data_IF_533080281819
#
_entry.id   IF_533080281819
#
_cell.length_a   1.000
_cell.length_b   1.000
_cell.length_c   1.000
_cell.angle_alpha   90.00
_cell.angle_beta   90.00
_cell.angle_gamma   90.00
#
_symmetry.space_group_name_H-M   'P 1'
#
loop_
_entity.id
_entity.type
_entity.pdbx_description
1 polymer ?
#
# COMPACT_ATOMS: atom_id res chain seq x y z
N UNK A 1 -7.17 0.90 14.24
CA UNK A 1 -8.19 0.10 14.31
C UNK A 1 -8.16 -0.17 15.56
N UNK A 2 -8.98 -0.31 16.50
CA UNK A 2 -8.63 -0.79 17.88
C UNK A 2 -9.90 -1.87 17.88
N UNK A 3 -9.41 -2.61 18.65
CA UNK A 3 -10.65 -3.85 18.45
C UNK A 3 -10.86 -3.56 20.46
N UNK A 4 -12.20 -4.01 20.56
CA UNK A 4 -11.79 -4.14 22.05
C UNK A 4 -12.91 -5.99 22.33
N UNK A 5 -11.46 -6.20 22.90
CA UNK A 5 -12.03 -8.12 23.15
C UNK A 5 -12.61 -8.36 24.75
N UNK A 6 -12.91 -9.24 25.08
CA UNK A 6 -13.60 -9.71 26.24
C UNK A 6 -12.27 -10.74 26.88
N UNK A 7 -11.42 -10.24 27.99
CA UNK A 7 -10.66 -10.95 28.64
C UNK A 7 -10.71 -12.38 28.60
N UNK A 8 -11.80 -12.87 28.84
CA UNK A 8 -11.95 -13.95 29.72
C UNK A 8 -12.26 -15.49 28.53
N UNK A 9 -12.96 -14.65 27.15
CA UNK A 9 -13.07 -15.73 26.22
C UNK A 9 -12.84 -15.43 24.88
N UNK A 10 -12.08 -13.94 24.71
CA UNK A 10 -11.69 -13.40 23.77
C UNK A 10 -12.94 -12.81 22.64
N UNK A 11 -13.69 -12.96 23.27
CA UNK A 11 -15.10 -12.68 22.06
C UNK A 11 -14.96 -11.12 22.12
N UNK A 12 -14.92 -10.72 20.46
CA UNK A 12 -14.73 -8.81 19.98
C UNK A 12 -15.93 -8.51 20.27
N UNK A 13 -16.41 -7.25 21.33
CA UNK A 13 -16.98 -6.96 21.71
C UNK A 13 -17.37 -5.44 20.88
N UNK A 14 -16.35 -4.77 20.64
CA UNK A 14 -16.36 -4.02 18.89
C UNK A 14 -15.28 -3.71 18.85
N UNK A 15 -15.02 -3.10 17.58
CA UNK A 15 -14.21 -2.93 16.44
C UNK A 15 -14.43 -1.27 16.14
N UNK A 16 -13.78 -0.42 16.61
CA UNK A 16 -13.69 0.93 16.12
C UNK A 16 -12.05 1.06 14.92
N UNK A 17 -12.20 1.36 13.38
CA UNK A 17 -11.55 1.19 12.55
C UNK A 17 -11.51 2.77 12.25
N UNK A 18 -12.26 3.14 12.01
CA UNK A 18 -12.22 4.83 11.50
C UNK A 18 -13.07 6.28 12.39
N UNK A 19 -12.42 6.92 12.80
CA UNK A 19 -13.50 8.03 13.02
C UNK A 19 -13.92 8.78 11.89
N UNK A 20 -15.74 8.64 11.92
CA UNK A 20 -15.87 9.10 10.84
C UNK A 20 -17.01 10.14 11.70
N UNK A 21 -18.51 10.48 10.40
CA UNK A 21 -19.01 11.37 10.66
C UNK A 21 -20.25 11.16 11.77
N UNK A 22 -20.46 9.91 12.48
CA UNK A 22 -21.39 9.43 13.99
C UNK A 22 -20.97 9.37 14.84
N UNK A 23 -19.18 9.68 14.97
CA UNK A 23 -18.57 9.57 16.43
C UNK A 23 -17.72 10.64 16.46
N UNK A 24 -17.73 10.78 17.78
CA UNK A 24 -17.18 12.32 18.72
C UNK A 24 -15.72 12.09 18.86
N UNK A 25 -15.45 10.53 19.40
CA UNK A 25 -13.91 10.13 19.72
C UNK A 25 -13.97 8.76 19.56
N UNK A 26 -12.93 8.04 20.03
CA UNK A 26 -12.85 7.15 20.09
C UNK A 26 -13.34 6.13 21.64
N UNK A 27 -14.79 5.44 21.92
CA UNK A 27 -14.84 5.19 23.21
C UNK A 27 -14.07 4.45 23.97
N UNK A 28 -14.54 5.31 25.37
CA UNK A 28 -13.10 4.37 26.21
C UNK A 28 -14.09 3.56 26.77
N UNK A 29 -13.05 1.86 27.18
CA UNK A 29 -13.19 0.84 27.50
C UNK A 29 -14.32 1.10 28.26
N UNK A 30 -14.61 2.01 29.41
CA UNK A 30 -15.54 2.01 30.15
C UNK A 30 -17.31 2.61 29.67
N UNK A 31 -17.47 2.86 28.43
CA UNK A 31 -18.48 3.40 27.77
C UNK A 31 -18.99 1.74 26.82
N UNK A 32 -18.21 1.36 26.27
CA UNK A 32 -17.89 -0.11 25.60
C UNK A 32 -18.30 -0.98 26.59
N UNK A 33 -18.36 -1.08 28.02
CA UNK A 33 -18.52 -2.23 28.49
C UNK A 33 -20.09 -1.49 29.64
N UNK A 34 -20.84 -0.61 29.45
CA UNK A 34 -21.86 -0.10 29.62
C UNK A 34 -22.62 -0.37 28.71
N UNK A 35 -22.23 -0.35 27.14
CA UNK A 35 -23.22 -1.11 26.14
C UNK A 35 -23.56 -2.10 26.58
N UNK A 36 -23.27 -3.01 26.85
CA UNK A 36 -23.25 -4.64 27.36
C UNK A 36 -23.27 -4.83 28.73
N UNK A 37 -24.11 -3.93 29.47
CA UNK A 37 -24.45 -3.76 30.82
C UNK A 37 -23.58 -4.54 32.00
N UNK A 38 -21.98 -4.44 31.93
CA UNK A 38 -21.17 -5.16 32.56
C UNK A 38 -20.69 -6.34 32.18
N UNK A 39 -21.87 -7.39 31.34
CA UNK A 39 -21.40 -8.61 31.21
C UNK A 39 -21.25 -8.98 29.79
N UNK A 40 -20.44 -9.95 29.92
CA UNK A 40 -20.08 -10.06 28.08
C UNK A 40 -21.10 -11.47 27.58
N UNK A 41 -21.82 -10.50 26.23
CA UNK A 41 -22.89 -11.76 26.22
C UNK A 41 -22.46 -12.90 25.56
N UNK A 42 -21.27 -13.30 25.08
CA UNK A 42 -20.97 -14.84 25.04
C UNK A 42 -20.54 -15.55 26.18
N UNK A 43 -20.08 -15.42 27.60
CA UNK A 43 -19.43 -16.27 28.45
C UNK A 43 -20.02 -15.64 29.64
N UNK A 44 -21.16 -14.91 29.62
CA UNK A 44 -21.35 -14.61 31.20
C UNK A 44 -20.22 -13.58 31.81
N UNK A 45 -19.15 -13.65 31.96
CA UNK A 45 -18.04 -12.87 32.90
C UNK A 45 -18.14 -11.78 33.00
N UNK A 46 -18.17 -11.06 33.67
CA UNK A 46 -17.96 -9.33 34.42
C UNK A 46 -17.00 -8.56 33.54
N UNK A 47 -17.54 -7.57 32.82
CA UNK A 47 -16.52 -6.78 32.20
C UNK A 47 -15.73 -5.95 33.17
N UNK A 48 -14.97 -5.48 33.22
CA UNK A 48 -14.05 -4.29 33.78
C UNK A 48 -13.10 -3.85 32.71
N UNK A 49 -12.69 -2.82 33.40
CA UNK A 49 -11.65 -1.67 32.69
C UNK A 49 -10.31 -2.38 32.43
N UNK A 50 -9.86 -2.51 31.62
CA UNK A 50 -8.46 -3.03 30.94
C UNK A 50 -7.45 -2.88 32.15
N UNK A 51 -6.51 -3.22 32.68
CA UNK A 51 -5.09 -2.67 33.05
C UNK A 51 -3.94 -2.65 31.86
N UNK A 52 -3.50 -1.80 32.38
CA UNK A 52 -2.08 -1.73 31.14
C UNK A 52 -1.10 -2.55 30.63
N UNK A 53 -1.26 -4.25 31.10
CA UNK A 53 -1.04 -5.09 31.00
C UNK A 53 -1.69 -6.04 29.61
N UNK A 54 -2.92 -5.35 29.84
CA UNK A 54 -4.22 -6.43 28.76
C UNK A 54 -4.12 -5.65 27.50
N UNK A 55 -3.30 -4.56 27.32
CA UNK A 55 -3.43 -3.82 25.93
C UNK A 55 -2.56 -4.44 25.25
N UNK A 56 -3.00 -4.70 23.79
CA UNK A 56 -2.02 -5.37 23.00
C UNK A 56 -1.79 -4.30 21.81
N UNK A 57 -0.74 -3.74 22.02
CA UNK A 57 -0.18 -2.59 20.26
C UNK A 57 0.42 -3.57 19.39
N UNK A 58 -0.49 -3.81 18.64
CA UNK A 58 0.11 -4.22 17.09
C UNK A 58 0.29 -3.50 16.47
N UNK A 59 1.93 -3.15 15.67
CA UNK A 59 1.63 -2.73 14.85
C UNK A 59 1.52 -3.41 13.40
N UNK A 60 0.24 -3.56 12.86
CA UNK A 60 -0.34 -3.76 11.54
C UNK A 60 0.75 -3.43 10.31
N UNK A 61 2.29 -4.06 10.28
CA UNK A 61 2.82 -3.61 9.41
C UNK A 61 1.64 -4.00 7.90
N UNK A 62 1.47 -3.20 7.45
CA UNK A 62 0.35 -2.92 6.22
C UNK A 62 1.14 -3.58 4.94
N UNK A 63 0.53 -4.77 4.69
CA UNK A 63 1.00 -5.87 3.34
C UNK A 63 1.00 -4.69 2.12
N UNK A 64 1.53 -3.62 2.24
CA UNK A 64 2.99 -3.40 1.08
C UNK A 64 3.51 -4.45 1.04
N UNK A 65 3.58 -5.07 -0.04
CA UNK A 65 4.56 -6.41 -0.81
C UNK A 65 5.69 -5.34 -0.17
N UNK A 66 6.70 -4.94 0.30
CA UNK A 66 8.15 -4.37 0.54
C UNK A 66 8.67 -4.98 -0.76
N UNK A 67 8.81 -4.57 -1.98
CA UNK A 67 9.29 -5.17 -3.12
C UNK A 67 10.86 -5.24 -2.32
N UNK A 68 11.81 -6.25 -2.68
CA UNK A 68 13.03 -5.88 -2.70
C UNK A 68 13.76 -4.89 -2.53
N UNK A 69 15.01 -4.43 -1.93
CA UNK A 69 15.51 -2.87 -2.12
C UNK A 69 15.92 -2.51 -3.38
N UNK A 70 16.25 -3.56 -3.75
CA UNK A 70 16.99 -3.84 -5.30
C UNK A 70 15.91 -3.67 -6.41
N UNK A 71 14.87 -3.82 -6.45
CA UNK A 71 13.23 -3.51 -7.22
C UNK A 71 12.96 -2.40 -7.00
N UNK A 72 13.02 -1.58 -5.71
CA UNK A 72 12.49 -0.01 -5.69
C UNK A 72 12.98 0.81 -6.55
N UNK A 73 14.33 0.59 -6.23
CA UNK A 73 15.38 1.71 -6.81
C UNK A 73 15.46 1.34 -8.03
N UNK A 74 15.41 0.04 -9.02
CA UNK A 74 15.42 -0.23 -10.44
C UNK A 74 13.72 0.90 -10.64
N UNK A 75 12.29 0.40 -10.09
CA UNK A 75 11.55 1.04 -10.24
C UNK A 75 11.82 2.64 -10.20
N UNK A 76 11.85 3.12 -9.36
CA UNK A 76 12.41 4.48 -9.38
C UNK A 76 13.72 4.80 -9.89
N UNK A 77 14.47 4.73 -10.51
CA UNK A 77 15.54 4.57 -11.75
C UNK A 77 14.64 5.27 -13.30
N UNK A 78 13.78 4.04 -13.18
CA UNK A 78 13.21 4.20 -14.78
C UNK A 78 12.05 5.24 -14.78
N UNK A 79 11.09 5.55 -13.41
CA UNK A 79 10.44 6.30 -13.16
C UNK A 79 11.35 8.10 -13.35
N UNK A 80 12.44 8.12 -13.01
CA UNK A 80 13.11 9.30 -12.84
C UNK A 80 13.54 9.26 -14.33
N UNK A 81 13.68 8.62 -14.94
CA UNK A 81 14.11 8.81 -16.43
C UNK A 81 13.28 8.93 -17.05
N UNK A 82 12.03 8.77 -17.05
CA UNK A 82 10.86 8.57 -18.35
C UNK A 82 10.23 10.30 -17.46
N UNK A 83 10.10 10.76 -16.14
CA UNK A 83 9.65 11.76 -15.93
C UNK A 83 10.71 12.80 -16.08
N UNK A 84 11.85 12.57 -16.15
CA UNK A 84 13.03 13.91 -16.58
C UNK A 84 13.16 13.44 -18.22
N UNK A 85 12.53 12.99 -19.19
CA UNK A 85 12.46 12.64 -20.51
C UNK A 85 10.95 12.74 -20.23
N UNK A 86 10.25 13.78 -19.99
CA UNK A 86 8.92 13.41 -20.85
C UNK A 86 8.47 14.04 -22.10
N UNK A 87 8.00 13.22 -23.06
CA UNK A 87 7.71 13.13 -24.10
C UNK A 87 8.87 12.02 -25.28
N UNK A 88 9.65 11.70 -24.82
CA UNK A 88 10.36 10.66 -25.48
C UNK A 88 10.36 9.23 -25.50
N UNK A 89 10.87 8.51 -26.64
CA UNK A 89 10.82 6.96 -26.33
C UNK A 89 11.64 6.45 -26.13
N UNK A 90 11.63 5.53 -24.68
CA UNK A 90 12.52 4.55 -24.20
C UNK A 90 12.67 3.17 -24.81
N UNK A 91 13.23 2.67 -25.47
CA UNK A 91 13.41 0.95 -25.19
C UNK A 91 13.56 0.25 -24.08
N UNK A 92 13.73 -0.75 -24.18
CA UNK A 92 13.63 -1.54 -23.16
C UNK A 92 15.24 -2.30 -22.93
N UNK A 93 15.70 -2.03 -23.91
CA UNK A 93 17.20 -2.29 -23.87
C UNK A 93 17.46 -0.54 -23.53
N UNK A 94 17.55 0.38 -23.79
CA UNK A 94 18.00 1.15 -23.14
C UNK A 94 17.90 1.51 -21.75
N UNK A 95 16.50 1.44 -21.22
CA UNK A 95 15.79 1.67 -19.88
C UNK A 95 16.48 0.43 -19.25
N UNK A 96 17.51 -0.42 -19.83
CA UNK A 96 18.32 -1.79 -19.40
C UNK A 96 19.72 -1.19 -19.15
N UNK A 97 20.16 -0.18 -19.93
CA UNK A 97 21.28 0.31 -19.74
C UNK A 97 21.47 1.17 -18.80
N UNK A 98 20.56 1.98 -18.91
CA UNK A 98 20.50 2.88 -17.94
C UNK A 98 20.08 2.94 -16.60
N UNK A 99 19.94 1.81 -16.07
CA UNK A 99 19.46 1.34 -14.78
C UNK A 99 20.33 0.36 -14.02
N UNK A 100 21.36 -0.39 -14.96
CA UNK A 100 21.57 -1.74 -14.79
C UNK A 100 21.14 -1.95 -14.01
N UNK A 101 19.66 -2.65 -14.56
CA UNK A 101 19.08 -3.76 -14.11
C UNK A 101 18.87 -4.70 -15.09
N UNK A 102 18.28 -5.95 -14.79
CA UNK A 102 17.96 -7.29 -15.39
C UNK A 102 16.64 -7.06 -16.53
N UNK A 103 16.85 -7.64 -17.62
CA UNK A 103 16.04 -6.87 -18.38
C UNK A 103 14.56 -7.76 -17.72
N UNK A 104 14.69 -9.07 -17.44
CA UNK A 104 13.34 -9.71 -16.92
C UNK A 104 12.88 -9.02 -16.03
N UNK A 105 13.56 -7.98 -15.01
CA UNK A 105 13.49 -6.61 -13.59
C UNK A 105 12.64 -6.00 -14.69
N UNK A 106 13.22 -5.53 -15.83
CA UNK A 106 12.55 -4.16 -16.60
C UNK A 106 11.12 -4.22 -17.12
N UNK A 107 11.44 -5.64 -17.84
CA UNK A 107 9.40 -5.94 -18.27
C UNK A 107 8.71 -6.69 -17.52
N UNK A 108 9.35 -6.39 -15.91
CA UNK A 108 8.00 -6.87 -14.80
C UNK A 108 7.41 -5.55 -14.86
N UNK A 109 8.92 -4.30 -14.40
CA UNK A 109 7.83 -2.95 -14.18
C UNK A 109 7.45 -2.73 -15.09
N UNK A 110 7.83 -2.80 -16.26
CA UNK A 110 7.20 -2.15 -17.02
C UNK A 110 5.62 -2.23 -17.86
N UNK A 111 5.25 -3.96 -17.46
CA UNK A 111 4.45 -4.40 -17.06
C UNK A 111 3.05 -3.95 -15.78
N UNK A 112 3.83 -3.68 -14.80
CA UNK A 112 3.22 -3.29 -13.85
C UNK A 112 2.77 -1.50 -14.13
N UNK A 113 3.71 -0.98 -14.48
CA UNK A 113 3.42 0.66 -15.03
C UNK A 113 2.37 1.05 -15.83
N UNK A 114 2.19 0.01 -16.86
CA UNK A 114 0.84 0.24 -17.82
C UNK A 114 -0.18 -0.64 -17.31
N UNK A 115 -0.19 -1.59 -16.27
CA UNK A 115 -1.64 -1.59 -15.31
C UNK A 115 -1.99 -0.18 -14.37
N UNK A 116 -0.81 0.41 -14.23
CA UNK A 116 -1.19 1.35 -13.26
C UNK A 116 -1.63 2.78 -14.59
N UNK A 117 -1.47 2.30 -15.73
CA UNK A 117 -1.31 3.70 -16.56
C UNK A 117 -0.96 5.12 -16.85
N UNK A 118 0.17 4.56 -15.93
CA UNK A 118 1.36 5.98 -15.52
C UNK A 118 1.93 5.90 -17.16
N UNK A 119 2.30 4.50 -18.06
CA UNK A 119 3.27 4.61 -19.31
C UNK A 119 2.64 4.02 -20.23
N UNK A 120 2.68 4.26 -21.78
CA UNK A 120 2.13 3.89 -23.06
C UNK A 120 3.65 3.25 -23.57
N UNK A 121 2.50 1.79 -24.33
CA UNK A 121 3.73 0.98 -24.86
C UNK A 121 3.72 0.87 -26.29
N UNK A 122 4.39 1.37 -26.97
CA UNK A 122 4.27 0.23 -28.56
C UNK A 122 5.38 -0.58 -28.94
N UNK A 123 4.83 -1.11 -29.94
CA UNK A 123 6.03 -2.07 -30.75
C UNK A 123 6.82 -1.38 -31.96
N UNK A 124 8.11 -1.37 -31.56
CA UNK A 124 8.53 -0.62 -33.06
C UNK A 124 9.16 -1.61 -33.63
N UNK A 125 9.22 -2.42 -34.27
CA UNK A 125 10.02 -2.96 -35.47
C UNK A 125 11.32 -2.76 -36.40
N UNK A 126 12.34 -2.37 -35.88
CA UNK A 126 13.40 -2.60 -36.49
C UNK A 126 13.69 -3.76 -37.15
N UNK A 127 14.52 -3.51 -38.14
CA UNK A 127 15.34 -4.43 -39.44
C UNK A 127 15.62 -5.61 -38.65
N UNK A 128 15.87 -5.90 -37.61
CA UNK A 128 16.66 -6.93 -37.09
C UNK A 128 15.56 -7.76 -35.71
N UNK A 129 14.78 -6.99 -34.93
CA UNK A 129 13.83 -7.37 -33.85
C UNK A 129 12.80 -6.64 -33.81
N UNK A 130 11.83 -6.96 -32.94
CA UNK A 130 10.47 -6.07 -32.51
C UNK A 130 10.86 -5.65 -31.36
N UNK A 131 11.26 -4.45 -30.92
CA UNK A 131 11.28 -4.03 -29.51
C UNK A 131 10.25 -3.09 -29.15
N UNK A 132 10.02 -3.59 -27.82
CA UNK A 132 8.72 -2.67 -26.89
C UNK A 132 9.49 -1.48 -26.43
N UNK A 133 8.96 0.10 -26.88
CA UNK A 133 9.44 1.02 -26.93
C UNK A 133 8.20 1.48 -25.51
N UNK A 134 8.53 2.66 -24.61
CA UNK A 134 7.52 2.98 -23.50
C UNK A 134 7.94 4.64 -23.60
N UNK A 135 6.83 5.17 -23.33
CA UNK A 135 6.91 6.54 -22.73
C UNK A 135 5.82 6.97 -21.62
N UNK A 136 6.37 7.85 -21.21
CA UNK A 136 5.11 8.52 -19.80
C UNK A 136 4.35 9.39 -20.56
N UNK A 137 2.95 8.77 -20.35
CA UNK A 137 1.77 9.78 -20.41
C UNK A 137 2.14 10.73 -19.77
N UNK A 138 1.71 11.77 -20.61
CA UNK A 138 2.04 13.25 -20.07
C UNK A 138 0.73 14.03 -19.56
N UNK A 139 1.04 13.90 -18.26
CA UNK A 139 -0.33 14.18 -17.62
C UNK A 139 0.51 15.58 -17.34
N UNK A 140 -0.15 16.69 -17.65
CA UNK A 140 -0.95 17.88 -16.63
C UNK A 140 -1.72 17.72 -15.96
N UNK A 141 -1.33 16.56 -15.06
CA UNK A 141 -2.29 16.72 -13.30
C UNK A 141 -0.94 15.99 -12.76
N UNK A 142 -0.27 17.03 -12.31
CA UNK A 142 0.33 16.65 -10.89
C UNK A 142 0.41 15.24 -10.44
N UNK A 143 1.87 14.44 -10.88
CA UNK A 143 2.29 13.26 -10.08
C UNK A 143 2.78 14.01 -8.87
N UNK A 144 2.11 13.84 -7.95
CA UNK A 144 2.44 14.46 -6.18
C UNK A 144 2.90 13.00 -5.68
N UNK A 145 4.45 13.03 -5.55
CA UNK A 145 4.96 11.94 -5.20
C UNK A 145 4.81 12.12 -3.92
N UNK A 146 3.35 12.11 -3.11
CA UNK A 146 3.41 12.00 -1.89
C UNK A 146 4.44 11.32 -0.61
N UNK A 147 5.72 11.53 -0.32
CA UNK A 147 5.62 10.39 0.46
C UNK A 147 5.58 10.61 1.79
N UNK A 148 5.00 9.20 2.48
CA UNK A 148 4.84 9.38 3.71
C UNK A 148 5.78 7.41 3.54
#
# INVERSE_FOLDING_TARGET
>A
MIIYRCRNCGFVLHVFEKVGRDYYGVPTPSIVISWYGGICPRCGSRLRPPRPKDILISIREGRRKRLPSSVKTCRQKILRILVAHAGEWFTVEDLKIMTNCSLKTVYKIINELHRENIIEKTRHKTRFRECTAVRIKNTNSNIEVVYK
#
